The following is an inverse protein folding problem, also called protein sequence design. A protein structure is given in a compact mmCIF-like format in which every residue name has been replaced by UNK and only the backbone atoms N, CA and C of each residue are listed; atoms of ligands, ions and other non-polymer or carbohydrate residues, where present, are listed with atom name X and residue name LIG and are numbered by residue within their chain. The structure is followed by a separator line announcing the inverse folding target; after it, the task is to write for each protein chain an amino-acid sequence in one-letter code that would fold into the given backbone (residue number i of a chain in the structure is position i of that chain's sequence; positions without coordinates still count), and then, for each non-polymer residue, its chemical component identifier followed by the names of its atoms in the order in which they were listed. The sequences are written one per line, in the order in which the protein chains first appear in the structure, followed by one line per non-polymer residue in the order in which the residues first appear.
data_IF_123272928322
#
_entry.id   IF_123272928322
#
_cell.length_a   1.000
_cell.length_b   1.000
_cell.length_c   1.000
_cell.angle_alpha   90.00
_cell.angle_beta   90.00
_cell.angle_gamma   90.00
#
_symmetry.space_group_name_H-M   'P 1'
#
loop_
_entity.id
_entity.type
_entity.pdbx_description
1 polymer ?
#
# COMPACT_ATOMS: atom_id res chain seq x y z
N UNK A 1 2.55 -11.02 3.59
CA UNK A 1 2.71 -9.94 3.05
C UNK A 1 4.44 -9.78 2.80
N UNK A 2 5.55 -10.44 3.78
CA UNK A 2 6.54 -10.50 3.68
C UNK A 2 7.52 -11.57 3.09
N UNK A 3 6.68 -12.37 2.93
CA UNK A 3 7.27 -13.85 2.49
C UNK A 3 7.49 -14.04 1.01
N UNK A 4 7.94 -15.18 0.73
CA UNK A 4 7.91 -15.52 -0.98
C UNK A 4 7.33 -15.02 -2.26
N UNK A 5 6.11 -14.06 -1.47
CA UNK A 5 5.02 -13.53 -2.16
C UNK A 5 5.66 -11.86 -3.06
N UNK A 6 6.72 -11.35 -2.73
CA UNK A 6 7.76 -10.18 -3.23
C UNK A 6 8.17 -10.60 -4.31
N UNK A 7 8.10 -11.22 -4.91
CA UNK A 7 8.64 -12.13 -6.40
C UNK A 7 7.53 -11.86 -7.37
N UNK A 8 6.20 -11.79 -6.77
CA UNK A 8 5.09 -11.59 -7.66
C UNK A 8 4.20 -10.54 -7.66
N UNK A 9 5.18 -9.66 -6.97
CA UNK A 9 4.53 -7.78 -6.73
C UNK A 9 5.21 -7.01 -7.68
N UNK A 10 6.19 -7.58 -8.19
CA UNK A 10 6.97 -6.64 -9.19
C UNK A 10 7.70 -7.07 -10.32
N UNK A 11 7.47 -8.33 -10.28
CA UNK A 11 8.09 -9.17 -11.54
C UNK A 11 6.88 -9.03 -12.86
N UNK A 12 7.17 -7.87 -13.81
CA UNK A 12 6.90 -8.05 -14.86
C UNK A 12 6.96 -9.43 -15.92
N UNK A 13 5.15 -9.81 -16.83
CA UNK A 13 5.70 -10.75 -17.30
C UNK A 13 5.97 -10.38 -18.18
N UNK A 14 7.46 -10.31 -18.43
CA UNK A 14 8.27 -9.86 -19.78
C UNK A 14 8.00 -10.48 -21.07
N UNK A 15 8.63 -12.23 -20.58
CA UNK A 15 8.08 -12.66 -21.66
C UNK A 15 6.73 -12.95 -22.40
N UNK A 16 5.58 -12.97 -21.83
CA UNK A 16 4.38 -12.25 -22.36
C UNK A 16 4.48 -11.13 -22.62
N UNK A 17 4.85 -10.26 -22.71
CA UNK A 17 4.94 -8.56 -23.01
C UNK A 17 5.39 -8.88 -23.93
N UNK A 18 6.61 -9.23 -24.30
CA UNK A 18 7.13 -9.65 -25.48
C UNK A 18 6.79 -10.42 -26.83
N UNK A 19 5.94 -11.95 -25.94
CA UNK A 19 5.35 -12.43 -27.20
C UNK A 19 3.81 -11.58 -27.82
N UNK A 20 3.19 -10.96 -26.79
CA UNK A 20 1.79 -10.36 -27.35
C UNK A 20 2.31 -9.14 -28.17
N UNK A 21 3.09 -7.87 -28.33
CA UNK A 21 3.54 -7.15 -29.04
C UNK A 21 4.49 -6.89 -29.51
N UNK A 22 5.47 -8.08 -29.89
CA UNK A 22 6.37 -8.67 -30.98
C UNK A 22 7.16 -7.18 -30.61
N UNK A 23 8.27 -6.72 -30.28
CA UNK A 23 8.82 -5.13 -29.91
C UNK A 23 9.72 -5.15 -31.44
N UNK A 24 10.13 -4.20 -31.46
CA UNK A 24 11.02 -4.02 -32.90
C UNK A 24 12.42 -3.77 -31.40
N UNK A 25 13.52 -3.84 -31.79
CA UNK A 25 14.95 -3.53 -31.57
C UNK A 25 14.88 -2.60 -30.04
N UNK A 26 14.88 -1.10 -30.29
CA UNK A 26 14.24 -0.17 -29.83
C UNK A 26 13.42 -0.04 -28.74
N UNK A 27 12.22 -0.89 -28.89
CA UNK A 27 11.27 -1.05 -27.73
C UNK A 27 11.43 -2.46 -26.89
N UNK A 28 12.65 -3.09 -27.36
CA UNK A 28 13.47 -4.44 -26.83
C UNK A 28 13.94 -3.72 -26.00
N UNK A 29 14.84 -2.78 -25.97
CA UNK A 29 15.95 -1.95 -25.29
C UNK A 29 15.22 -1.20 -24.14
N UNK A 30 13.73 -0.38 -24.52
CA UNK A 30 13.34 0.38 -23.41
C UNK A 30 12.51 -0.97 -22.81
N UNK A 31 11.93 -2.08 -23.11
CA UNK A 31 11.62 -3.39 -22.16
C UNK A 31 12.44 -3.73 -21.37
N UNK A 32 13.60 -3.93 -21.62
CA UNK A 32 14.70 -4.04 -20.92
C UNK A 32 15.16 -3.41 -19.63
N UNK A 33 15.13 -1.90 -19.98
CA UNK A 33 15.40 -0.97 -19.57
C UNK A 33 14.21 -1.06 -18.51
N UNK A 34 12.72 -1.05 -18.40
CA UNK A 34 11.88 -1.44 -17.19
C UNK A 34 11.87 -2.87 -16.78
N UNK A 35 12.51 -3.98 -17.16
CA UNK A 35 12.73 -4.80 -16.54
C UNK A 35 13.39 -5.00 -15.36
N UNK A 36 14.38 -3.96 -15.20
CA UNK A 36 15.80 -3.79 -14.82
C UNK A 36 15.14 -2.89 -13.23
N UNK A 37 14.39 -1.74 -13.99
CA UNK A 37 13.98 -0.75 -13.17
C UNK A 37 12.54 -2.09 -12.12
N UNK A 38 11.74 -2.66 -12.92
CA UNK A 38 10.96 -3.62 -12.10
C UNK A 38 11.90 -4.36 -11.17
N UNK A 39 13.00 -5.09 -11.40
CA UNK A 39 14.05 -5.95 -10.12
C UNK A 39 14.50 -5.03 -9.17
N UNK A 40 15.06 -4.05 -9.36
CA UNK A 40 15.38 -2.75 -8.69
C UNK A 40 14.42 -2.66 -7.78
N UNK A 41 12.86 -2.28 -7.83
CA UNK A 41 12.04 -1.58 -7.78
C UNK A 41 11.38 -2.68 -6.32
N UNK A 42 11.49 -3.90 -6.62
CA UNK A 42 11.55 -5.31 -6.27
C UNK A 42 12.54 -5.68 -5.01
N UNK A 43 13.51 -5.29 -5.21
CA UNK A 43 14.18 -5.19 -4.25
C UNK A 43 14.39 -4.00 -2.81
N UNK A 44 13.90 -3.05 -3.50
CA UNK A 44 14.02 -1.83 -3.03
C UNK A 44 12.65 -2.53 -1.49
N UNK A 45 11.04 -2.75 -2.07
CA UNK A 45 10.22 -3.22 -1.04
C UNK A 45 10.56 -4.27 -0.45
N UNK A 46 11.19 -5.21 -0.93
CA UNK A 46 11.57 -6.75 0.08
C UNK A 46 12.56 -6.33 1.05
N UNK A 47 13.37 -4.84 0.65
CA UNK A 47 14.07 -4.54 1.65
C UNK A 47 13.78 -3.82 2.84
N UNK A 48 12.40 -3.26 2.81
CA UNK A 48 11.52 -2.91 3.26
C UNK A 48 10.60 -3.38 4.89
N UNK A 49 10.74 -5.04 4.23
CA UNK A 49 10.41 -5.77 5.03
C UNK A 49 10.79 -5.58 6.20
N UNK A 50 10.31 -5.54 7.61
CA UNK A 50 10.68 -5.96 9.25
C UNK A 50 11.22 -7.86 9.07
N UNK A 51 12.31 -7.54 9.68
CA UNK A 51 13.42 -8.73 10.05
C UNK A 51 13.24 -9.35 11.19
N UNK A 52 12.57 -8.90 12.24
CA UNK A 52 12.01 -9.00 13.70
C UNK A 52 10.60 -8.04 13.42
N UNK A 53 9.69 -9.34 15.18
CA UNK A 53 8.32 -8.89 14.66
C UNK A 53 8.39 -7.62 16.07
N UNK A 54 7.55 -6.77 15.55
CA UNK A 54 7.09 -5.57 16.07
C UNK A 54 5.67 -5.22 16.89
N UNK A 55 5.97 -5.73 18.09
CA UNK A 55 5.33 -6.09 19.38
C UNK A 55 3.92 -4.43 19.20
N UNK A 56 4.83 -3.40 19.64
CA UNK A 56 4.14 -1.97 20.05
C UNK A 56 2.84 -1.67 18.96
N UNK A 57 1.73 -1.21 19.17
CA UNK A 57 1.39 -0.47 18.68
C UNK A 57 1.53 0.48 17.43
N UNK A 58 2.34 1.70 17.75
CA UNK A 58 3.52 2.56 17.31
C UNK A 58 4.33 1.95 16.13
N UNK A 59 5.48 0.98 16.75
CA UNK A 59 6.00 0.35 15.51
C UNK A 59 4.99 -0.61 14.48
N UNK A 60 4.19 -0.97 14.90
CA UNK A 60 3.66 -1.76 13.72
C UNK A 60 3.07 -0.97 12.67
N UNK A 61 2.85 0.47 13.01
CA UNK A 61 2.05 1.10 12.49
C UNK A 61 3.73 2.19 10.88
N UNK A 62 4.27 2.00 12.32
CA UNK A 62 5.82 3.07 11.34
C UNK A 62 6.20 1.66 10.48
N UNK A 63 6.13 0.98 10.91
CA UNK A 63 6.49 -0.56 10.02
C UNK A 63 5.47 -0.57 8.51
N UNK A 64 4.13 -0.38 8.76
CA UNK A 64 3.45 0.16 7.35
C UNK A 64 3.51 1.13 6.73
N UNK A 65 4.16 2.16 7.93
CA UNK A 65 4.44 3.46 7.17
C UNK A 65 5.71 3.65 5.83
N UNK A 66 6.88 2.72 6.40
CA UNK A 66 7.92 2.72 5.68
C UNK A 66 7.90 1.63 4.36
N UNK A 67 7.09 0.93 4.61
CA UNK A 67 6.29 -0.16 3.51
C UNK A 67 5.70 0.88 2.41
N UNK A 68 5.00 1.36 2.96
CA UNK A 68 4.20 1.87 1.99
C UNK A 68 5.52 3.15 1.20
N UNK A 69 6.16 3.59 2.09
CA UNK A 69 7.03 4.82 1.63
C UNK A 69 7.89 3.76 0.66
N UNK A 70 8.64 2.59 0.76
CA UNK A 70 8.78 1.71 -0.53
C UNK A 70 8.23 1.49 -1.82
N UNK A 71 7.13 1.07 -1.42
CA UNK A 71 6.39 0.96 -2.67
C UNK A 71 5.95 2.04 -3.82
N UNK A 72 5.60 3.48 -2.51
CA UNK A 72 6.09 4.65 -3.16
C UNK A 72 7.14 5.32 -4.29
N UNK A 73 8.02 4.65 -3.65
CA UNK A 73 9.33 4.61 -4.40
C UNK A 73 9.98 3.94 -5.70
N UNK A 74 8.84 2.69 -5.31
CA UNK A 74 8.96 1.82 -6.29
C UNK A 74 8.48 2.24 -7.68
N UNK A 75 6.83 2.94 -7.14
CA UNK A 75 6.51 3.23 -8.49
C UNK A 75 7.04 4.80 -9.23
N UNK A 76 7.82 5.72 -8.72
CA UNK A 76 8.65 6.25 -8.58
C UNK A 76 9.50 6.15 -9.59
N UNK A 77 10.44 4.72 -9.19
CA UNK A 77 11.52 4.36 -10.66
C UNK A 77 10.82 3.73 -11.67
N UNK A 78 9.48 3.07 -11.74
CA UNK A 78 8.78 1.99 -12.88
C UNK A 78 7.97 3.41 -13.56
N UNK A 79 7.76 4.38 -13.04
CA UNK A 79 7.16 5.60 -13.97
C UNK A 79 7.78 6.06 -15.14
N UNK A 80 9.20 6.78 -14.84
CA UNK A 80 9.75 6.86 -16.23
C UNK A 80 10.11 6.34 -17.77
N UNK A 81 10.32 4.55 -17.25
CA UNK A 81 10.79 3.50 -18.12
C UNK A 81 9.50 2.88 -18.69
N UNK A 82 8.15 3.41 -18.00
CA UNK A 82 7.17 2.83 -18.18
C UNK A 82 6.41 3.28 -19.38
N UNK A 83 6.66 5.13 -18.86
CA UNK A 83 6.35 5.87 -20.03
C UNK A 83 6.91 6.22 -21.31
N UNK A 84 8.39 5.86 -21.25
CA UNK A 84 9.10 5.45 -22.35
C UNK A 84 8.79 4.42 -23.28
N UNK A 85 8.68 3.55 -22.51
CA UNK A 85 8.53 1.79 -23.26
C UNK A 85 7.09 2.28 -23.94
N UNK A 86 5.59 2.68 -23.48
CA UNK A 86 4.74 2.70 -23.88
C UNK A 86 4.51 3.97 -25.10
N UNK A 87 5.14 4.65 -24.55
CA UNK A 87 5.24 5.90 -26.08
C UNK A 87 5.62 5.53 -26.97
N UNK A 88 6.67 4.36 -27.51
CA UNK A 88 7.42 3.78 -28.11
C UNK A 88 6.38 2.76 -28.93
N UNK A 89 5.03 2.41 -28.55
CA UNK A 89 4.73 1.70 -29.20
C UNK A 89 3.40 2.20 -30.14
N UNK A 90 3.08 1.49 -31.08
CA UNK A 90 2.37 1.94 -32.09
C UNK A 90 0.67 1.72 -31.51
N UNK A 91 -0.08 2.08 -31.79
CA UNK A 91 -1.44 1.38 -32.13
C UNK A 91 -2.34 0.29 -31.38
N UNK A 92 -1.84 -0.64 -32.44
CA UNK A 92 -2.12 -2.16 -32.38
C UNK A 92 -1.45 -2.75 -31.12
N UNK A 93 -0.27 -2.76 -30.77
CA UNK A 93 0.83 -2.83 -29.60
C UNK A 93 0.29 -2.51 -28.31
N UNK A 94 -0.05 -1.19 -28.37
CA UNK A 94 -0.92 -0.80 -26.98
C UNK A 94 -2.28 -1.34 -27.09
N UNK A 95 -3.09 -1.38 -27.62
CA UNK A 95 -4.38 -2.47 -27.63
C UNK A 95 -3.98 -3.74 -27.06
N UNK A 96 -2.76 -4.08 -27.63
CA UNK A 96 -2.50 -5.62 -27.18
C UNK A 96 -1.62 -5.60 -25.63
N UNK A 97 -1.14 -4.44 -25.10
CA UNK A 97 -0.58 -4.39 -24.09
C UNK A 97 -1.84 -4.34 -22.41
N UNK A 98 -2.62 -3.23 -23.49
CA UNK A 98 -4.04 -2.86 -22.68
C UNK A 98 -4.48 -4.65 -21.95
N UNK A 99 -5.08 -4.67 -23.26
CA UNK A 99 -5.73 -6.59 -23.11
C UNK A 99 -4.58 -7.38 -22.13
N UNK A 100 -3.83 -7.63 -22.17
CA UNK A 100 -2.88 -8.34 -21.30
C UNK A 100 -3.05 -7.53 -19.77
N UNK A 101 -3.26 -6.56 -19.64
CA UNK A 101 -2.86 -5.80 -18.48
C UNK A 101 -4.67 -6.52 -17.72
N UNK A 102 -5.62 -6.20 -18.45
CA UNK A 102 -7.10 -6.40 -17.97
C UNK A 102 -7.11 -7.91 -17.68
N UNK A 103 -6.48 -8.81 -18.33
CA UNK A 103 -6.75 -10.37 -17.86
C UNK A 103 -5.77 -10.63 -17.35
N UNK A 104 -4.34 -10.02 -16.32
CA UNK A 104 -3.87 -10.56 -15.66
C UNK A 104 -4.81 -9.90 -14.56
N UNK A 105 -5.88 -8.91 -14.32
CA UNK A 105 -6.37 -8.05 -13.30
C UNK A 105 -7.62 -9.35 -12.64
N UNK A 106 -8.32 -10.02 -14.28
CA UNK A 106 -9.59 -10.80 -14.43
C UNK A 106 -8.88 -12.56 -13.40
N UNK A 107 -7.73 -12.62 -13.63
CA UNK A 107 -7.22 -13.70 -13.40
C UNK A 107 -7.27 -13.33 -10.92
N UNK A 108 -8.62 -14.30 -10.52
CA UNK A 108 -7.65 -13.80 -9.13
C UNK A 108 -6.87 -14.60 -8.76
N UNK A 109 -5.35 -14.22 -8.04
CA UNK A 109 -4.47 -14.61 -8.16
C UNK A 109 -5.05 -15.76 -6.69
N UNK A 110 -5.01 -16.88 -7.00
CA UNK A 110 -5.29 -18.19 -5.95
C UNK A 110 -3.93 -17.79 -5.13
N UNK A 111 -4.67 -17.39 -3.86
CA UNK A 111 -2.97 -17.57 -3.26
C UNK A 111 -2.17 -16.73 -2.85
N UNK A 112 -2.77 -15.15 -3.47
CA UNK A 112 -1.59 -13.87 -2.90
C UNK A 112 -2.67 -13.11 -1.92
N UNK A 113 -1.66 -13.29 -0.66
CA UNK A 113 -2.41 -12.50 0.60
C UNK A 113 -1.67 -11.07 0.02
N UNK A 114 -1.51 -10.48 -0.57
CA UNK A 114 -0.99 -9.09 -1.63
C UNK A 114 -1.62 -9.09 -2.92
N UNK A 115 -3.00 -9.28 -2.58
CA UNK A 115 -4.05 -8.98 -3.80
C UNK A 115 -3.95 -7.40 -4.13
N UNK A 116 -4.74 -7.64 -5.48
CA UNK A 116 -4.45 -5.90 -6.25
C UNK A 116 -4.98 -5.06 -4.65
N UNK A 117 -4.60 -4.00 -4.65
CA UNK A 117 -5.08 -2.71 -3.74
C UNK A 117 -6.81 -3.11 -3.70
N UNK A 118 -7.34 -2.94 -3.06
CA UNK A 118 -8.90 -3.45 -3.30
C UNK A 118 -9.85 -2.41 -4.58
N UNK A 119 -10.04 -3.19 -5.21
CA UNK A 119 -10.30 -2.10 -6.34
C UNK A 119 -11.87 -1.15 -5.78
N UNK A 120 -12.77 -1.72 -4.65
CA UNK A 120 -13.46 -1.40 -4.44
C UNK A 120 -13.82 -0.34 -3.41
N UNK A 121 -13.47 0.94 -3.56
CA UNK A 121 -13.72 2.52 -3.17
C UNK A 121 -14.69 2.20 -1.85
N UNK A 122 -15.84 0.68 -2.10
CA UNK A 122 -16.82 0.78 -0.86
C UNK A 122 -16.05 -0.09 0.14
N UNK A 123 -15.18 -0.89 0.11
CA UNK A 123 -14.06 -1.35 1.04
C UNK A 123 -13.47 -0.81 2.07
N UNK A 124 -13.04 0.21 2.29
CA UNK A 124 -12.87 1.54 3.19
C UNK A 124 -14.07 2.11 4.19
N UNK A 125 -14.56 0.09 4.75
CA UNK A 125 -15.45 0.65 5.88
C UNK A 125 -15.00 1.42 6.72
N UNK A 126 -15.93 2.75 7.38
CA UNK A 126 -15.83 3.39 8.70
C UNK A 126 -15.29 3.03 9.61
N UNK A 127 -16.25 1.35 9.98
CA UNK A 127 -15.84 0.45 10.38
C UNK A 127 -14.60 -0.13 10.99
N UNK A 128 -13.55 -0.54 10.33
CA UNK A 128 -12.05 -0.75 9.97
C UNK A 128 -11.59 0.56 10.34
N UNK A 129 -11.26 1.50 10.81
CA UNK A 129 -10.93 2.82 11.20
C UNK A 129 -11.03 3.37 12.23
N UNK A 130 -12.32 2.94 12.98
CA UNK A 130 -12.85 3.13 14.21
C UNK A 130 -12.17 2.83 15.24
N UNK A 131 -11.82 3.15 16.54
CA UNK A 131 -10.69 3.10 17.29
C UNK A 131 -11.87 2.08 18.70
N UNK A 132 -11.62 0.98 19.12
CA UNK A 132 -12.80 0.46 20.16
C UNK A 132 -12.83 1.61 21.16
N UNK A 133 -13.41 2.11 21.48
CA UNK A 133 -13.26 3.68 22.39
C UNK A 133 -13.57 2.72 23.94
N UNK A 134 -14.66 2.27 23.53
CA UNK A 134 -15.45 1.51 25.22
C UNK A 134 -14.36 0.51 25.63
N UNK A 135 -13.73 -0.22 24.89
CA UNK A 135 -12.80 -1.28 25.66
C UNK A 135 -11.69 -0.83 25.88
N UNK A 136 -11.31 0.69 25.32
CA UNK A 136 -10.07 1.11 25.50
C UNK A 136 -10.38 1.79 26.97
N UNK A 137 -11.52 2.54 27.29
CA UNK A 137 -11.96 3.32 28.99
C UNK A 137 -11.44 1.99 29.70
N UNK A 138 -12.44 1.00 29.45
CA UNK A 138 -12.70 -0.29 30.35
C UNK A 138 -11.55 -0.78 30.66
N UNK A 139 -10.75 -1.14 29.92
CA UNK A 139 -9.38 -1.87 30.18
C UNK A 139 -8.22 -0.89 30.96
N UNK A 140 -7.54 0.75 30.62
CA UNK A 140 -6.68 1.07 30.28
C UNK A 140 -7.25 2.65 31.55
N UNK A 141 -8.42 2.55 31.86
CA UNK A 141 -9.15 3.76 32.51
C UNK A 141 -8.50 5.06 32.64
N UNK A 142 -8.50 5.74 31.67
CA UNK A 142 -7.49 6.70 31.34
C UNK A 142 -8.07 8.16 32.31
N UNK A 143 -6.83 8.78 32.73
CA UNK A 143 -7.17 10.11 33.02
C UNK A 143 -7.71 10.94 31.90
N UNK A 144 -7.64 12.20 32.44
CA UNK A 144 -8.07 13.06 31.41
C UNK A 144 -7.19 13.54 30.43
N UNK A 145 -5.99 13.64 30.44
CA UNK A 145 -4.64 13.74 29.60
C UNK A 145 -5.17 12.85 28.44
N UNK A 146 -5.05 11.26 28.94
CA UNK A 146 -4.78 10.33 28.79
C UNK A 146 -6.17 10.26 27.34
N UNK A 147 -7.16 10.67 27.77
CA UNK A 147 -8.79 10.91 27.37
C UNK A 147 -8.42 11.54 26.47
N UNK A 148 -8.05 13.62 27.03
CA UNK A 148 -7.63 13.96 25.51
C UNK A 148 -6.73 13.63 24.82
N UNK A 149 -5.92 13.01 24.36
CA UNK A 149 -4.76 12.60 23.56
C UNK A 149 -5.40 11.51 22.68
N UNK A 150 -6.32 10.44 23.19
CA UNK A 150 -7.21 9.39 23.14
C UNK A 150 -8.26 10.51 21.94
N UNK A 151 -8.67 11.40 22.29
CA UNK A 151 -9.93 12.04 21.32
C UNK A 151 -8.69 12.57 20.29
N UNK A 152 -7.67 12.86 20.49
CA UNK A 152 -6.70 13.35 19.10
C UNK A 152 -6.45 12.26 18.12
N UNK A 153 -6.27 11.47 18.71
CA UNK A 153 -6.28 10.05 17.79
C UNK A 153 -7.39 9.59 17.10
N UNK A 154 -8.25 9.67 17.44
CA UNK A 154 -9.44 9.33 16.81
C UNK A 154 -10.29 10.31 16.28
N UNK A 155 -10.06 11.91 16.03
CA UNK A 155 -10.24 12.64 15.29
C UNK A 155 -9.25 12.43 13.94
N UNK A 156 -7.65 12.48 14.28
CA UNK A 156 -7.03 12.37 13.17
C UNK A 156 -7.04 11.03 12.28
N UNK A 157 -7.93 9.40 12.93
CA UNK A 157 -7.88 8.71 12.14
C UNK A 157 -9.71 9.00 12.02
N UNK A 158 -10.42 9.25 11.96
CA UNK A 158 -11.69 10.10 11.27
C UNK A 158 -11.34 10.44 9.73
N UNK A 159 -10.51 11.97 9.88
CA UNK A 159 -9.82 13.06 9.28
C UNK A 159 -9.31 11.84 8.09
N UNK A 160 -8.21 10.89 8.48
CA UNK A 160 -7.74 10.32 7.52
C UNK A 160 -8.35 9.14 6.32
N UNK A 161 -9.77 8.58 7.21
CA UNK A 161 -10.74 7.96 6.49
C UNK A 161 -11.36 8.56 5.53
N UNK A 162 -11.41 9.77 5.87
CA UNK A 162 -12.48 10.80 5.40
C UNK A 162 -11.31 11.03 3.33
N UNK A 163 -10.56 11.74 4.08
CA UNK A 163 -8.96 12.01 3.31
C UNK A 163 -9.05 10.86 2.11
N UNK A 164 -9.05 9.22 2.59
CA UNK A 164 -8.89 7.94 1.66
C UNK A 164 -9.77 8.13 1.01
N UNK A 165 -11.48 8.31 1.55
CA UNK A 165 -12.37 7.69 0.47
C UNK A 165 -12.74 9.14 -0.39
N UNK A 166 -12.28 10.55 -0.41
CA UNK A 166 -12.34 11.05 -1.15
C UNK A 166 -11.05 11.13 -2.24
N UNK A 167 -10.34 10.45 -1.98
CA UNK A 167 -9.23 10.09 -3.36
C UNK A 167 -9.55 9.09 -3.99
N UNK A 168 -10.35 8.09 -3.38
CA UNK A 168 -10.82 7.11 -4.41
C UNK A 168 -11.43 7.33 -5.40
N UNK A 169 -10.41 7.14 -6.55
CA UNK A 169 -10.75 7.46 -8.53
C UNK A 169 -11.13 5.78 -8.84
N UNK A 170 -12.00 6.15 -9.55
CA UNK A 170 -12.67 5.18 -10.16
C UNK A 170 -11.70 4.90 -11.65
N UNK A 171 -10.59 3.14 -11.82
CA UNK A 171 -9.50 3.40 -12.54
C UNK A 171 -10.20 2.72 -13.64
N UNK A 172 -11.31 2.95 -14.26
CA UNK A 172 -11.92 2.44 -15.63
C UNK A 172 -10.81 3.35 -16.12
N UNK A 173 -10.51 2.22 -17.56
CA UNK A 173 -9.71 2.97 -18.91
C UNK A 173 -8.85 3.54 -19.02
N UNK A 174 -8.12 3.55 -18.03
CA UNK A 174 -6.40 3.86 -17.98
C UNK A 174 -5.43 3.28 -18.56
N UNK A 175 -4.71 4.04 -19.19
CA UNK A 175 -3.33 3.19 -19.45
C UNK A 175 -2.30 2.94 -18.57
N UNK A 176 -1.97 1.59 -19.01
CA UNK A 176 -0.42 1.26 -17.54
C UNK A 176 0.24 2.19 -16.93
N UNK A 177 1.00 3.13 -17.46
CA UNK A 177 1.15 4.53 -16.97
C UNK A 177 0.40 5.28 -16.38
N UNK A 178 -0.74 5.68 -17.13
CA UNK A 178 -1.34 6.56 -16.17
C UNK A 178 -1.69 5.32 -14.79
N UNK A 179 -2.04 4.65 -15.06
CA UNK A 179 -2.63 3.62 -14.30
C UNK A 179 -1.61 3.53 -13.02
N UNK A 180 -0.06 3.22 -13.09
CA UNK A 180 0.89 3.47 -11.93
C UNK A 180 0.93 4.87 -11.63
N UNK A 181 0.70 5.70 -12.03
CA UNK A 181 0.60 6.94 -11.70
C UNK A 181 -0.43 7.23 -10.66
N UNK A 182 -1.80 6.97 -11.06
CA UNK A 182 -3.30 6.77 -10.06
C UNK A 182 -2.42 6.31 -8.58
N UNK A 183 -2.22 5.01 -8.50
CA UNK A 183 -1.63 4.07 -7.88
C UNK A 183 -0.22 5.17 -7.36
N UNK A 184 0.73 5.63 -7.57
CA UNK A 184 1.28 6.55 -6.90
C UNK A 184 0.67 7.34 -5.93
N UNK A 185 -0.42 8.30 -7.14
CA UNK A 185 -0.89 9.43 -5.64
C UNK A 185 -1.61 9.05 -4.73
N UNK A 186 -2.72 7.90 -4.92
CA UNK A 186 -3.13 6.64 -3.62
C UNK A 186 -2.08 6.87 -2.87
N UNK A 187 -0.87 6.27 -3.11
CA UNK A 187 0.16 5.53 -1.85
C UNK A 187 0.43 7.22 -1.22
N UNK A 188 0.62 8.38 -1.95
CA UNK A 188 0.66 9.29 -1.18
C UNK A 188 0.02 9.60 -0.33
N UNK A 189 -1.42 9.95 -0.57
CA UNK A 189 -2.43 10.34 0.29
C UNK A 189 -2.49 9.06 1.66
N UNK A 190 -2.24 7.76 1.43
CA UNK A 190 -2.18 6.53 2.35
C UNK A 190 -0.85 7.17 3.17
N UNK A 191 0.04 7.83 2.66
CA UNK A 191 1.23 7.72 3.82
C UNK A 191 0.77 9.22 4.78
N UNK A 192 0.33 10.12 3.91
CA UNK A 192 -0.11 11.03 4.28
C UNK A 192 -1.28 10.93 5.82
N UNK A 193 -2.35 10.07 5.35
CA UNK A 193 -3.32 9.37 6.24
C UNK A 193 -2.26 9.02 7.40
N UNK A 194 -1.59 8.11 7.36
CA UNK A 194 -0.45 7.17 8.12
C UNK A 194 -0.10 7.79 9.31
N UNK A 195 0.78 8.96 8.28
CA UNK A 195 1.71 10.10 8.90
C UNK A 195 1.03 10.20 10.21
N UNK A 196 -0.14 11.17 9.81
CA UNK A 196 -1.19 11.72 10.24
C UNK A 196 -1.58 11.12 12.13
N UNK A 197 -2.81 9.63 11.67
CA UNK A 197 -2.69 9.18 12.43
C UNK A 197 -1.36 8.52 13.24
N UNK A 198 -0.49 8.21 12.91
CA UNK A 198 0.75 7.52 13.44
C UNK A 198 1.37 8.39 14.79
N UNK A 199 1.16 9.73 14.41
CA UNK A 199 1.77 10.76 15.44
C UNK A 199 0.91 11.10 16.59
N UNK A 200 -0.37 11.36 16.17
CA UNK A 200 -1.56 11.06 17.56
C UNK A 200 -1.35 9.67 18.11
N UNK A 201 -1.08 8.25 17.53
CA UNK A 201 -1.18 7.28 18.51
C UNK A 201 0.50 7.50 19.25
N UNK A 202 1.62 7.90 18.67
CA UNK A 202 2.52 7.58 19.89
C UNK A 202 2.66 9.00 20.69
N UNK A 203 1.92 9.79 20.64
CA UNK A 203 1.62 10.64 21.68
C UNK A 203 0.76 9.86 22.51
N UNK A 204 -0.30 9.90 21.95
CA UNK A 204 -1.23 9.01 22.73
C UNK A 204 -0.46 7.94 24.06
N UNK A 205 0.16 6.97 23.29
CA UNK A 205 1.05 5.42 23.74
C UNK A 205 2.26 6.09 24.53
N UNK A 206 2.48 7.93 24.64
CA UNK A 206 3.43 8.12 25.27
C UNK A 206 2.87 8.74 26.74
N UNK A 207 1.78 9.15 26.72
CA UNK A 207 0.84 9.01 27.81
C UNK A 207 0.78 7.78 28.88
N UNK A 208 0.75 6.57 28.12
CA UNK A 208 0.11 5.48 29.24
C UNK A 208 1.40 5.13 30.21
N UNK A 209 1.28 4.50 30.67
CA UNK A 209 2.18 3.52 32.08
C UNK A 209 2.81 2.29 31.21
N UNK A 210 3.54 1.66 31.77
CA UNK A 210 4.26 -0.18 31.27
C UNK A 210 2.43 -0.83 31.05
N UNK A 211 1.67 -0.64 32.19
CA UNK A 211 0.67 -1.77 32.42
C UNK A 211 -0.36 -1.42 31.40
N UNK A 212 -0.65 -0.27 31.42
CA UNK A 212 -1.54 0.50 30.31
C UNK A 212 -1.60 -0.01 28.95
N UNK A 213 0.02 0.27 28.47
CA UNK A 213 1.05 -0.45 27.22
C UNK A 213 0.18 -1.48 26.89
N UNK A 214 0.80 -2.49 28.39
CA UNK A 214 0.58 -4.53 27.85
C UNK A 214 -0.66 -4.17 27.91
N UNK A 215 -1.66 -3.76 28.38
CA UNK A 215 -3.58 -3.71 28.34
C UNK A 215 -3.87 -3.12 26.76
N UNK A 216 -2.87 -2.18 26.58
CA UNK A 216 -3.82 -1.96 25.33
C UNK A 216 -3.05 -2.70 23.96
N UNK A 217 -2.45 -2.85 23.84
CA UNK A 217 -1.62 -4.17 22.80
C UNK A 217 -2.47 -5.10 22.95
N UNK A 218 -2.96 -5.89 24.27
CA UNK A 218 -3.92 -6.64 23.84
C UNK A 218 -5.33 -6.56 23.24
N UNK A 219 -5.77 -5.44 23.00
CA UNK A 219 -7.12 -4.75 22.80
C UNK A 219 -6.64 -5.01 20.84
N UNK A 220 -7.84 -5.69 20.47
CA UNK A 220 -7.83 -6.12 18.83
C UNK A 220 -7.71 -7.38 18.62
N UNK A 221 -8.11 -8.14 17.52
CA UNK A 221 -8.30 -9.41 17.15
C UNK A 221 -7.01 -9.87 17.52
N UNK A 222 -7.18 -11.23 17.88
CA UNK A 222 -6.19 -12.41 18.39
C UNK A 222 -6.04 -12.68 17.53
N UNK A 223 -4.64 -12.70 17.17
CA UNK A 223 -4.49 -12.97 15.91
C UNK A 223 -4.09 -14.86 16.66
N UNK A 224 -5.32 -15.87 16.05
CA UNK A 224 -4.48 -16.82 16.00
C UNK A 224 -3.37 -17.43 15.57
N UNK A 225 -2.75 -18.05 16.56
CA UNK A 225 -1.27 -18.69 16.47
C UNK A 225 -1.29 -19.50 15.13
#
# INVERSE_FOLDING_TARGET
MCGNDSRNIAGLPIDQIQRAIQPTETQKAALDELGNASITAAGNIRAACPQQVILTAPGRLAVMQQRMEAMRSAVATLQPPLEKFYGLLNDEQKARLNALAEDQQKTPAANNAGGPLPQSCSAAQPAAVAWPTGEIETRLHPNDTQRAALQVLQDSSAKAAETLKAACQAADAMTPPTRLGAIGKRLDTMLEAVRSVRAALEDFYATLTDEQKAQFEAIGPRRSA
#
